data_IF_127827685062
#
_entry.id   IF_127827685062
#
_cell.length_a   1.000
_cell.length_b   1.000
_cell.length_c   1.000
_cell.angle_alpha   90.00
_cell.angle_beta   90.00
_cell.angle_gamma   90.00
#
_symmetry.space_group_name_H-M   'P 1'
#
loop_
_entity.id
_entity.type
_entity.pdbx_description
1 polymer ?
#
# COMPACT_ATOMS: atom_id res chain seq x y z
N UNK A 1 -21.04 19.53 15.05
CA UNK A 1 -20.76 18.90 15.91
C UNK A 1 -19.08 18.43 15.70
N UNK A 2 -18.21 18.42 16.65
CA UNK A 2 -16.71 18.05 15.47
C UNK A 2 -17.35 16.85 15.63
N UNK A 3 -16.64 16.50 14.47
CA UNK A 3 -16.79 14.46 14.05
C UNK A 3 -15.46 13.74 15.05
N UNK A 4 -14.42 14.18 15.42
CA UNK A 4 -12.93 13.61 15.83
C UNK A 4 -13.11 14.42 17.42
N UNK A 5 -12.14 13.93 18.10
CA UNK A 5 -11.92 14.16 19.52
C UNK A 5 -9.86 13.72 19.44
N UNK A 6 -9.26 14.97 20.17
CA UNK A 6 -8.11 14.59 20.92
C UNK A 6 -7.64 13.25 20.80
N UNK A 7 -6.77 12.93 20.48
CA UNK A 7 -6.24 11.55 20.64
C UNK A 7 -5.10 11.71 22.30
N UNK A 8 -5.15 11.03 23.23
CA UNK A 8 -4.23 11.15 24.23
C UNK A 8 -3.39 9.79 24.46
N UNK A 9 -2.50 9.81 24.08
CA UNK A 9 -1.06 8.70 23.96
C UNK A 9 -1.44 8.12 25.47
N UNK A 10 -0.85 6.73 26.21
CA UNK A 10 -0.42 6.55 27.24
C UNK A 10 1.35 7.02 27.44
N UNK A 11 2.19 7.15 26.17
CA UNK A 11 3.10 7.66 26.52
C UNK A 11 3.16 9.14 26.63
N UNK A 12 3.50 9.45 27.69
CA UNK A 12 3.44 11.30 27.95
C UNK A 12 4.56 11.78 27.76
N UNK A 13 5.93 11.09 27.47
CA UNK A 13 7.72 12.11 27.67
C UNK A 13 7.87 11.51 26.18
N UNK A 14 7.14 11.11 25.30
CA UNK A 14 7.74 11.21 24.21
C UNK A 14 7.01 12.51 22.99
N UNK A 15 7.71 12.46 21.68
CA UNK A 15 6.47 13.82 21.15
C UNK A 15 5.13 13.43 20.85
N UNK A 16 4.35 14.49 20.72
CA UNK A 16 3.22 13.83 19.77
C UNK A 16 3.11 14.35 18.81
N UNK A 17 1.87 14.00 18.32
CA UNK A 17 1.76 14.40 16.50
C UNK A 17 0.91 15.14 16.56
N UNK A 18 -0.23 15.33 17.72
CA UNK A 18 -1.66 15.70 18.13
C UNK A 18 -2.56 15.85 16.91
N UNK A 19 -2.33 14.18 16.91
CA UNK A 19 -3.47 13.52 16.39
C UNK A 19 -4.95 13.46 17.18
N UNK A 20 -5.86 13.23 16.20
CA UNK A 20 -7.38 13.09 16.36
C UNK A 20 -7.86 11.92 16.16
N UNK A 21 -8.66 11.53 17.05
CA UNK A 21 -9.57 9.93 16.78
C UNK A 21 -10.86 10.43 16.47
N UNK A 22 -11.40 9.96 15.39
CA UNK A 22 -13.13 9.71 15.27
C UNK A 22 -13.84 9.68 16.79
N UNK A 23 -14.73 9.84 16.96
CA UNK A 23 -15.52 9.63 18.17
C UNK A 23 -16.35 8.76 18.51
N UNK A 24 -16.87 8.08 17.32
CA UNK A 24 -17.58 6.63 17.40
C UNK A 24 -16.14 5.73 18.23
N UNK A 25 -14.86 6.03 17.97
CA UNK A 25 -13.58 4.61 18.20
C UNK A 25 -13.15 5.32 19.53
N UNK A 26 -13.47 6.33 20.22
CA UNK A 26 -12.60 7.28 20.84
C UNK A 26 -12.77 6.60 22.28
N UNK A 27 -14.33 6.29 22.92
CA UNK A 27 -14.09 5.61 24.11
C UNK A 27 -13.98 4.25 23.97
N UNK A 28 -13.64 3.04 22.86
CA UNK A 28 -13.21 1.86 22.79
C UNK A 28 -11.83 1.93 23.00
N UNK A 29 -10.92 3.05 21.77
CA UNK A 29 -9.91 3.00 21.67
C UNK A 29 -9.30 3.43 23.08
N UNK A 30 -9.72 4.19 23.85
CA UNK A 30 -9.16 5.17 25.54
C UNK A 30 -9.19 3.80 26.48
N UNK A 31 -10.19 3.05 26.08
CA UNK A 31 -10.23 2.15 27.43
C UNK A 31 -9.39 0.62 26.89
N UNK A 32 -9.25 0.44 25.75
CA UNK A 32 -8.43 -0.53 25.29
C UNK A 32 -6.63 -0.17 25.62
N UNK A 33 -6.42 1.07 25.46
CA UNK A 33 -5.49 1.52 25.82
C UNK A 33 -5.01 1.98 27.33
N UNK A 34 -6.06 2.11 28.31
CA UNK A 34 -5.65 2.02 29.28
C UNK A 34 -5.57 0.66 29.96
N UNK A 35 -6.44 -0.26 30.06
CA UNK A 35 -6.44 -1.79 30.00
C UNK A 35 -4.31 -2.22 29.49
N UNK A 36 -4.24 -2.04 28.51
CA UNK A 36 -3.22 -2.26 27.98
C UNK A 36 -1.60 -1.74 28.94
N UNK A 37 -1.89 -0.41 29.23
CA UNK A 37 -1.83 0.34 30.28
C UNK A 37 -1.31 -0.20 31.59
N UNK A 38 -2.55 -0.33 32.17
CA UNK A 38 -2.45 -1.27 33.48
C UNK A 38 -2.09 -3.25 33.11
N UNK A 39 -2.15 -3.30 32.33
CA UNK A 39 -1.37 -5.23 32.34
C UNK A 39 -0.20 -4.33 31.76
N UNK A 40 0.88 -3.63 31.64
CA UNK A 40 2.01 -3.11 31.38
C UNK A 40 2.80 -2.66 32.49
N UNK A 41 1.99 -2.67 33.85
CA UNK A 41 2.82 -1.80 34.96
C UNK A 41 2.54 -0.39 34.96
N UNK A 42 1.50 0.50 33.85
CA UNK A 42 1.64 1.90 33.37
C UNK A 42 2.93 2.04 32.66
N UNK A 43 3.74 1.59 31.83
CA UNK A 43 4.98 1.90 31.70
C UNK A 43 5.16 1.14 29.92
N UNK A 44 4.31 1.65 29.05
CA UNK A 44 3.65 1.23 27.68
C UNK A 44 5.50 1.31 27.00
N UNK A 45 6.13 2.76 27.64
CA UNK A 45 7.09 2.90 26.66
C UNK A 45 8.44 2.17 26.65
N UNK A 46 8.34 1.67 28.42
CA UNK A 46 9.43 0.60 28.78
C UNK A 46 9.44 -0.72 27.96
N UNK A 47 8.36 -1.08 27.75
CA UNK A 47 7.63 -2.35 27.17
C UNK A 47 7.70 -2.56 25.97
N UNK A 48 8.10 -1.25 25.01
CA UNK A 48 8.23 -1.25 23.62
C UNK A 48 9.41 -1.48 23.68
N UNK A 49 9.90 -0.42 24.30
CA UNK A 49 11.74 -0.23 24.16
C UNK A 49 12.86 -1.47 25.06
N UNK A 50 11.74 -2.56 25.18
CA UNK A 50 12.92 -3.77 25.79
C UNK A 50 12.17 -4.72 24.69
N UNK A 51 11.50 -4.14 23.62
CA UNK A 51 11.29 -5.35 22.88
C UNK A 51 11.95 -5.03 21.49
N UNK A 52 12.03 -3.90 21.54
CA UNK A 52 13.15 -3.73 20.48
C UNK A 52 14.23 -3.22 20.36
N UNK A 53 14.94 -3.27 21.85
CA UNK A 53 16.39 -3.77 22.51
C UNK A 53 16.56 -2.41 22.25
N UNK A 54 16.44 -1.01 22.67
CA UNK A 54 16.54 0.53 22.48
C UNK A 54 16.21 1.07 23.64
N UNK A 55 16.89 1.82 24.44
CA UNK A 55 16.72 2.74 25.14
C UNK A 55 15.73 3.47 25.17
N UNK A 56 14.86 4.02 26.28
CA UNK A 56 14.14 4.78 26.28
C UNK A 56 14.03 6.08 25.62
N UNK A 57 15.57 6.79 25.64
CA UNK A 57 15.51 8.03 24.74
C UNK A 57 15.40 7.37 23.10
N UNK A 58 16.65 6.82 22.74
CA UNK A 58 16.32 6.10 21.21
C UNK A 58 15.04 5.85 21.07
N UNK A 59 14.06 5.39 21.50
CA UNK A 59 12.86 4.79 21.81
C UNK A 59 11.76 6.24 21.12
N UNK A 60 12.01 7.26 21.89
CA UNK A 60 11.96 8.58 21.72
C UNK A 60 11.91 9.43 20.31
N UNK A 61 13.37 9.39 20.31
CA UNK A 61 13.64 9.68 18.87
C UNK A 61 13.67 9.51 18.04
N UNK A 62 13.26 7.84 17.68
CA UNK A 62 12.32 7.05 16.65
C UNK A 62 10.96 7.37 16.10
N UNK A 63 10.39 6.93 17.28
CA UNK A 63 8.60 6.80 17.22
C UNK A 63 8.04 8.01 18.13
N UNK A 64 7.42 8.56 17.59
CA UNK A 64 6.12 9.41 18.68
C UNK A 64 5.41 8.65 19.31
N UNK A 65 4.74 9.37 20.42
CA UNK A 65 3.76 8.80 21.60
C UNK A 65 2.60 8.13 20.60
N UNK A 66 2.23 8.82 19.79
CA UNK A 66 1.12 7.82 19.08
C UNK A 66 1.24 6.61 18.58
N UNK A 67 2.81 6.50 17.58
CA UNK A 67 3.43 5.55 16.83
C UNK A 67 3.72 4.15 18.13
N UNK A 68 4.20 4.46 19.27
CA UNK A 68 4.50 4.04 20.67
C UNK A 68 3.37 2.77 21.15
N UNK A 69 2.01 3.80 20.86
CA UNK A 69 1.13 2.71 21.45
C UNK A 69 0.11 2.01 20.29
N UNK A 70 0.61 2.38 18.99
CA UNK A 70 0.37 1.62 18.03
C UNK A 70 1.32 0.30 17.82
N UNK A 71 2.77 0.14 18.16
CA UNK A 71 3.24 -0.87 18.21
C UNK A 71 3.40 -1.38 19.75
N UNK A 72 2.68 -1.03 20.82
CA UNK A 72 2.94 -1.68 21.85
C UNK A 72 1.49 -2.80 21.97
N UNK A 73 0.34 -2.36 21.22
CA UNK A 73 -1.01 -2.95 20.81
C UNK A 73 -0.24 -4.04 20.04
N UNK A 74 0.04 -3.71 18.99
CA UNK A 74 0.92 -4.51 18.02
C UNK A 74 1.41 -5.85 18.61
N UNK A 75 2.71 -5.60 19.59
CA UNK A 75 3.40 -6.39 19.84
C UNK A 75 2.05 -7.18 21.10
N UNK A 76 1.73 -6.17 22.09
CA UNK A 76 0.79 -7.19 22.88
C UNK A 76 0.08 -8.10 22.19
N UNK A 77 -0.61 -8.02 21.28
CA UNK A 77 -1.60 -8.87 20.62
C UNK A 77 -0.62 -10.38 20.45
N UNK A 78 -0.02 -10.14 19.61
CA UNK A 78 0.73 -11.17 19.31
C UNK A 78 1.46 -11.89 20.23
N UNK A 79 2.15 -11.29 21.39
CA UNK A 79 2.56 -12.54 22.61
C UNK A 79 1.53 -12.86 23.21
N UNK A 80 0.71 -12.10 23.32
CA UNK A 80 -0.31 -12.16 24.31
C UNK A 80 -1.98 -12.96 24.05
N UNK A 81 -2.35 -12.67 22.97
CA UNK A 81 -3.33 -13.37 22.25
C UNK A 81 -2.99 -14.39 21.04
N UNK A 82 -1.68 -14.36 20.55
CA UNK A 82 -1.38 -14.81 18.91
C UNK A 82 -2.57 -14.31 17.53
N UNK A 83 -2.84 -12.82 18.37
CA UNK A 83 -3.94 -12.39 17.36
C UNK A 83 -3.28 -10.83 16.70
N UNK A 84 -3.79 -10.56 15.82
CA UNK A 84 -3.03 -9.13 14.77
C UNK A 84 -4.22 -7.81 15.55
N UNK A 85 -3.39 -6.84 14.77
CA UNK A 85 -3.54 -4.91 15.29
C UNK A 85 -3.88 -4.80 13.66
N UNK A 86 -5.24 -3.85 13.58
CA UNK A 86 -5.28 -3.35 12.32
C UNK A 86 -4.97 -1.32 13.21
N UNK A 87 -3.71 -1.22 12.61
CA UNK A 87 -2.92 0.23 12.43
C UNK A 87 -3.98 1.30 11.30
N UNK A 88 -5.64 1.51 11.70
CA UNK A 88 -5.86 2.54 10.16
C UNK A 88 -5.51 4.14 10.02
N UNK A 89 -4.28 4.41 10.60
CA UNK A 89 -3.97 5.63 11.13
C UNK A 89 -4.03 6.58 9.70
N UNK A 90 -4.13 8.06 9.27
CA UNK A 90 -4.47 8.76 8.09
C UNK A 90 -2.77 8.43 7.72
N UNK A 91 -2.76 8.80 6.39
CA UNK A 91 -1.55 9.01 5.77
C UNK A 91 -0.74 10.15 6.38
N UNK A 92 0.53 10.06 7.22
CA UNK A 92 1.17 10.68 7.39
C UNK A 92 1.27 11.11 9.31
N UNK A 93 0.97 10.08 9.93
CA UNK A 93 1.01 9.58 10.65
C UNK A 93 1.85 8.70 11.30
N UNK A 94 2.63 8.31 9.90
CA UNK A 94 4.31 7.35 10.34
C UNK A 94 3.81 5.64 10.15
N UNK A 95 2.83 5.36 9.34
CA UNK A 95 2.27 3.90 9.15
C UNK A 95 3.63 3.25 8.95
N UNK A 96 4.67 3.76 8.11
CA UNK A 96 5.91 3.34 7.56
C UNK A 96 6.89 2.40 9.16
N UNK A 97 6.93 4.03 9.68
CA UNK A 97 7.59 3.90 10.96
C UNK A 97 7.63 2.84 11.74
N UNK A 98 6.12 2.55 12.03
CA UNK A 98 5.30 1.47 13.10
C UNK A 98 5.64 0.31 12.25
N UNK A 99 5.37 0.06 10.80
CA UNK A 99 6.05 -1.07 10.39
C UNK A 99 7.63 -1.60 10.57
N UNK A 100 8.36 -0.40 10.11
CA UNK A 100 9.77 -0.75 10.35
C UNK A 100 10.31 -1.12 12.08
N UNK A 101 9.76 -0.77 13.00
CA UNK A 101 9.12 -0.90 14.23
C UNK A 101 9.11 -2.56 14.67
N UNK A 102 8.14 -3.13 13.74
CA UNK A 102 7.64 -4.21 13.98
C UNK A 102 8.75 -5.37 13.15
N UNK A 103 9.20 -4.83 11.82
CA UNK A 103 10.45 -5.48 11.10
C UNK A 103 11.25 -5.74 12.22
N UNK A 104 11.95 -4.79 12.95
CA UNK A 104 13.04 -5.02 14.01
C UNK A 104 12.45 -5.65 15.10
N UNK A 105 11.18 -5.92 15.59
CA UNK A 105 10.64 -6.57 16.82
C UNK A 105 10.57 -7.91 16.23
N UNK A 106 10.37 -8.20 15.00
CA UNK A 106 10.30 -9.46 13.92
C UNK A 106 12.07 -9.97 14.24
N UNK A 107 12.69 -9.58 13.82
CA UNK A 107 14.04 -10.10 13.72
C UNK A 107 15.01 -10.36 15.06
N UNK A 108 14.37 -9.14 16.53
CA UNK A 108 14.93 -9.70 17.14
C UNK A 108 14.49 -10.38 18.54
N UNK A 109 12.80 -11.10 17.87
CA UNK A 109 11.65 -12.16 18.43
C UNK A 109 12.43 -13.60 17.95
N UNK A 110 12.91 -13.79 17.23
CA UNK A 110 13.05 -14.75 16.10
C UNK A 110 11.68 -15.23 14.90
N UNK A 111 11.16 -13.90 14.62
CA UNK A 111 10.69 -14.09 13.40
C UNK A 111 11.19 -13.63 12.13
N UNK A 112 10.71 -14.62 10.91
CA UNK A 112 11.24 -14.03 9.99
C UNK A 112 10.13 -12.88 9.35
N UNK A 113 10.47 -11.70 9.34
CA UNK A 113 9.36 -10.39 8.93
C UNK A 113 9.47 -10.35 7.02
N UNK A 114 8.18 -10.47 6.72
CA UNK A 114 7.61 -10.84 5.51
C UNK A 114 7.01 -9.27 5.42
N UNK A 115 7.50 -7.72 4.71
CA UNK A 115 7.23 -6.98 4.66
C UNK A 115 6.12 -6.90 3.02
N UNK A 116 4.53 -6.49 2.93
CA UNK A 116 4.02 -6.07 2.09
C UNK A 116 3.90 -5.22 2.08
N UNK A 117 4.22 -4.59 0.66
CA UNK A 117 3.82 -3.32 0.54
C UNK A 117 3.02 -2.65 -1.11
N UNK A 118 2.12 -2.01 -1.69
CA UNK A 118 1.82 -1.86 -3.02
C UNK A 118 2.41 -1.55 -4.15
N UNK A 119 3.32 -1.10 -4.08
CA UNK A 119 4.56 -0.29 -4.78
C UNK A 119 6.13 -0.54 -4.40
N UNK A 120 6.87 -0.97 -5.22
CA UNK A 120 7.96 -1.54 -4.94
C UNK A 120 9.11 0.30 -4.44
N UNK A 121 8.51 1.12 -5.30
CA UNK A 121 9.11 2.55 -4.63
C UNK A 121 9.29 2.84 -3.52
N UNK A 122 8.43 1.90 -2.90
CA UNK A 122 8.31 2.22 -1.10
C UNK A 122 9.11 1.07 -0.50
N UNK A 123 9.85 0.29 -0.92
CA UNK A 123 10.92 -0.14 -0.50
C UNK A 123 12.14 0.82 -0.17
N UNK A 124 12.46 1.77 -0.26
CA UNK A 124 13.56 2.82 -0.61
C UNK A 124 13.13 3.61 0.89
N UNK A 125 12.00 3.96 1.10
CA UNK A 125 11.10 4.41 2.01
C UNK A 125 11.48 4.00 3.54
N UNK A 126 11.08 2.28 3.18
CA UNK A 126 11.08 1.13 4.21
C UNK A 126 12.15 1.18 4.93
N UNK A 127 12.92 0.94 3.97
CA UNK A 127 14.70 1.53 4.45
C UNK A 127 15.12 2.42 5.06
N UNK A 128 14.76 3.72 4.83
CA UNK A 128 15.00 4.85 5.46
C UNK A 128 14.03 4.70 7.07
N UNK A 129 12.80 4.07 7.08
CA UNK A 129 12.75 3.94 8.38
C UNK A 129 13.11 2.89 9.19
N UNK A 130 13.47 2.05 8.38
CA UNK A 130 14.71 0.54 9.29
C UNK A 130 15.84 1.30 9.90
N UNK A 131 16.55 2.21 9.10
CA UNK A 131 17.69 2.77 9.62
C UNK A 131 17.33 3.60 10.89
N UNK A 132 16.18 4.12 10.65
CA UNK A 132 15.88 5.54 11.94
C UNK A 132 15.62 4.12 13.37
N UNK A 133 15.20 3.28 13.01
CA UNK A 133 14.91 2.40 13.64
C UNK A 133 16.33 1.61 14.45
N UNK A 134 17.66 1.95 13.80
CA UNK A 134 18.63 1.25 13.98
C UNK A 134 18.96 -0.61 13.27
N UNK A 135 18.31 -0.79 12.33
CA UNK A 135 18.41 -1.85 11.66
C UNK A 135 18.73 -1.63 10.34
N UNK A 136 19.80 -0.58 9.81
CA UNK A 136 20.21 -0.17 8.63
C UNK A 136 20.95 -1.74 8.12
N UNK A 137 21.38 -2.61 9.11
CA UNK A 137 22.29 -3.80 8.52
C UNK A 137 21.24 -5.02 7.94
N UNK A 138 20.17 -4.85 8.39
CA UNK A 138 19.21 -6.07 8.22
C UNK A 138 19.21 -6.09 6.65
N UNK A 139 19.25 -7.20 5.71
CA UNK A 139 19.36 -7.67 4.65
C UNK A 139 18.38 -8.10 4.53
N UNK A 140 17.40 -7.71 3.37
CA UNK A 140 15.77 -7.45 2.91
C UNK A 140 16.64 -9.05 1.29
N UNK A 141 15.39 -9.96 1.50
CA UNK A 141 15.47 -10.07 -0.37
C UNK A 141 14.50 -9.53 -1.20
N UNK A 142 14.32 -8.66 -2.08
CA UNK A 142 13.69 -8.04 -2.91
C UNK A 142 12.93 -8.80 -3.57
N UNK A 143 11.85 -9.67 -3.30
CA UNK A 143 10.89 -10.48 -4.48
C UNK A 143 11.09 -10.18 -5.90
N UNK A 144 10.75 -8.42 -5.88
CA UNK A 144 10.25 -7.67 -6.84
C UNK A 144 11.84 -7.92 -8.12
N UNK A 145 11.98 -8.80 -8.83
CA UNK A 145 13.31 -8.48 -10.26
C UNK A 145 13.03 -7.13 -10.44
N UNK A 146 14.69 -6.90 -10.65
CA UNK A 146 14.95 -5.89 -11.11
C UNK A 146 14.97 -4.44 -10.23
N UNK A 147 14.35 -4.75 -9.30
CA UNK A 147 14.14 -3.07 -8.42
C UNK A 147 15.25 -2.85 -7.38
N UNK A 148 15.97 -1.85 -7.62
CA UNK A 148 16.67 -1.39 -6.12
C UNK A 148 16.63 -0.79 -5.47
N UNK A 149 16.86 -0.86 -4.15
CA UNK A 149 16.35 -0.16 -2.86
C UNK A 149 17.58 1.27 -2.68
N UNK A 150 17.71 2.37 -2.99
CA UNK A 150 18.26 3.13 -2.56
C UNK A 150 18.21 4.26 -1.12
N UNK A 151 18.90 4.60 -0.69
CA UNK A 151 18.87 5.68 0.07
C UNK A 151 18.75 6.88 0.29
N UNK A 152 17.78 7.42 0.04
CA UNK A 152 17.81 8.94 0.11
C UNK A 152 18.47 10.32 0.87
N UNK A 153 19.39 9.89 2.03
CA UNK A 153 20.34 10.65 2.68
C UNK A 153 21.74 10.77 1.68
N UNK A 154 21.78 9.75 0.98
CA UNK A 154 23.21 9.41 0.45
C UNK A 154 22.76 9.90 -1.10
N UNK A 155 23.51 11.19 -1.45
CA UNK A 155 23.03 11.42 -3.30
C UNK A 155 24.72 11.28 -3.37
N UNK A 156 24.46 10.09 -4.69
CA UNK A 156 25.52 10.05 -5.64
C UNK A 156 26.05 11.63 -5.92
N UNK A 157 27.43 12.36 -5.98
CA UNK A 157 27.56 13.43 -6.71
C UNK A 157 28.06 12.84 -8.00
N UNK A 158 27.28 13.23 -9.29
CA UNK A 158 27.88 12.74 -10.51
C UNK A 158 28.03 14.90 -10.82
N UNK A 159 29.48 14.44 -11.74
CA UNK A 159 30.06 15.40 -12.94
C UNK A 159 28.85 15.18 -13.62
N UNK A 160 27.57 16.07 -13.58
CA UNK A 160 26.54 15.89 -14.67
C UNK A 160 27.27 17.38 -15.75
N UNK A 161 27.87 16.96 -16.52
CA UNK A 161 28.71 17.80 -17.63
C UNK A 161 27.23 17.86 -18.50
N UNK A 162 25.91 17.76 -18.28
CA UNK A 162 24.52 18.39 -18.79
C UNK A 162 24.32 19.76 -18.45
N UNK A 163 23.83 20.79 -19.32
CA UNK A 163 23.91 21.92 -19.10
C UNK A 163 22.26 21.62 -19.03
N UNK A 164 21.28 22.29 -18.31
CA UNK A 164 19.87 22.58 -18.38
C UNK A 164 18.92 22.77 -20.05
N UNK A 165 20.03 23.59 -20.77
CA UNK A 165 19.48 23.33 -22.44
C UNK A 165 19.53 22.11 -23.19
N UNK A 166 20.17 21.13 -22.81
CA UNK A 166 20.28 20.08 -23.50
C UNK A 166 19.51 18.80 -23.16
N UNK A 167 18.10 19.66 -22.14
CA UNK A 167 17.14 18.48 -21.54
C UNK A 167 15.92 18.66 -22.80
N UNK A 168 16.00 19.49 -23.61
CA UNK A 168 14.92 19.54 -24.06
C UNK A 168 14.89 20.08 -25.71
N UNK A 169 15.16 19.05 -26.85
CA UNK A 169 14.75 19.26 -28.09
C UNK A 169 13.46 18.25 -28.30
N UNK A 170 12.95 18.79 -28.84
CA UNK A 170 11.55 17.91 -29.31
C UNK A 170 12.04 17.37 -30.67
N UNK A 171 13.11 17.04 -31.08
CA UNK A 171 13.40 16.59 -32.86
C UNK A 171 14.07 15.26 -32.91
N UNK A 172 14.19 14.17 -32.44
CA UNK A 172 14.52 12.99 -32.32
C UNK A 172 13.95 12.02 -31.82
N UNK A 173 12.76 11.18 -32.10
CA UNK A 173 11.65 10.33 -32.10
C UNK A 173 12.58 8.96 -32.09
N UNK A 174 13.62 8.93 -32.75
CA UNK A 174 14.11 7.46 -32.30
C UNK A 174 14.75 7.38 -31.30
N UNK A 175 15.29 7.89 -30.11
CA UNK A 175 15.91 7.71 -29.44
C UNK A 175 14.97 7.62 -27.66
N UNK A 176 14.01 7.30 -27.40
CA UNK A 176 13.46 7.56 -26.59
C UNK A 176 13.42 6.89 -25.45
N UNK A 177 13.53 5.12 -26.08
CA UNK A 177 13.65 4.62 -25.10
C UNK A 177 15.67 4.29 -24.71
N UNK A 178 16.44 5.26 -25.09
CA UNK A 178 17.34 5.22 -24.74
C UNK A 178 17.74 6.29 -23.54
N UNK A 179 16.55 7.33 -23.74
CA UNK A 179 16.57 8.52 -23.52
C UNK A 179 15.64 8.34 -21.63
N UNK A 180 14.52 7.45 -21.73
CA UNK A 180 13.90 6.95 -20.81
C UNK A 180 15.15 6.02 -19.90
N UNK A 181 16.08 4.99 -20.44
CA UNK A 181 16.53 4.01 -19.73
C UNK A 181 18.24 5.62 -19.14
N UNK A 182 18.15 6.28 -19.99
CA UNK A 182 19.19 7.09 -19.60
C UNK A 182 19.05 8.13 -18.33
N UNK A 183 17.31 7.99 -18.54
CA UNK A 183 16.75 9.08 -17.07
C UNK A 183 16.70 8.40 -15.94
N UNK A 184 15.93 7.21 -16.19
CA UNK A 184 15.62 5.70 -15.33
C UNK A 184 17.43 5.61 -14.47
N UNK A 185 18.41 6.00 -15.43
CA UNK A 185 19.85 5.90 -15.25
C UNK A 185 20.35 7.30 -14.22
N UNK A 186 20.05 8.09 -14.90
CA UNK A 186 20.43 9.56 -14.17
C UNK A 186 19.54 9.41 -12.57
N UNK A 187 18.17 9.02 -12.88
CA UNK A 187 17.47 9.09 -11.12
C UNK A 187 17.81 7.80 -10.48
N UNK A 188 18.24 6.92 -10.90
CA UNK A 188 19.01 5.58 -10.28
C UNK A 188 20.72 6.12 -9.66
N UNK A 189 20.82 7.07 -10.63
CA UNK A 189 22.23 7.12 -10.17
C UNK A 189 22.43 8.38 -8.87
N UNK A 190 21.62 9.33 -8.63
CA UNK A 190 21.23 10.27 -7.93
C UNK A 190 21.66 10.16 -6.38
N UNK A 191 21.04 8.77 -5.90
CA UNK A 191 20.77 8.17 -4.77
C UNK A 191 21.71 6.58 -4.76
N UNK A 192 22.17 6.79 -3.52
CA UNK A 192 23.42 5.20 -3.29
C UNK A 192 22.24 3.98 -3.18
N UNK A 193 22.73 2.84 -4.01
CA UNK A 193 21.88 1.74 -3.81
C UNK A 193 22.49 0.96 -2.96
N UNK A 194 21.53 0.69 -2.21
CA UNK A 194 21.68 0.08 -0.96
C UNK A 194 21.87 -1.41 -1.06
N UNK A 195 20.49 -1.72 -1.50
CA UNK A 195 20.01 -3.09 -1.74
C UNK A 195 19.65 -3.43 -3.44
N UNK A 196 19.87 -4.63 -4.09
CA UNK A 196 19.67 -4.56 -5.40
C UNK A 196 18.74 -5.94 -5.65
N UNK A 197 17.75 -6.10 -6.08
CA UNK A 197 16.79 -7.95 -6.07
C UNK A 197 17.92 -8.32 -7.03
N UNK A 198 17.65 -9.41 -6.56
CA UNK A 198 18.19 -10.93 -7.15
C UNK A 198 18.02 -10.74 -8.59
N UNK A 199 18.61 -11.15 -9.47
CA UNK A 199 18.28 -11.59 -10.89
C UNK A 199 17.07 -12.53 -10.91
N UNK A 200 16.20 -12.38 -11.82
CA UNK A 200 15.01 -13.29 -12.13
C UNK A 200 15.30 -14.71 -12.41
N UNK A 201 16.83 -14.95 -12.41
CA UNK A 201 16.83 -17.14 -12.30
C UNK A 201 16.97 -17.29 -10.98
N UNK A 202 17.95 -16.02 -10.18
CA UNK A 202 18.24 -16.89 -8.84
C UNK A 202 16.53 -16.60 -8.04
N UNK A 203 16.30 -15.55 -8.46
CA UNK A 203 14.78 -15.55 -7.56
C UNK A 203 13.81 -16.82 -7.89
N UNK A 204 14.03 -17.39 -8.96
CA UNK A 204 13.32 -18.47 -9.37
C UNK A 204 13.64 -20.10 -8.32
N UNK A 205 15.00 -19.67 -8.54
CA UNK A 205 16.16 -20.74 -7.92
C UNK A 205 15.02 -21.07 -6.60
N UNK A 206 15.75 -19.93 -5.76
CA UNK A 206 14.80 -19.62 -4.30
C UNK A 206 13.48 -20.05 -4.43
N UNK A 207 12.81 -19.35 -4.94
CA UNK A 207 11.49 -19.89 -4.95
C UNK A 207 11.10 -21.42 -5.45
N UNK A 208 11.41 -21.79 -6.18
CA UNK A 208 11.32 -23.85 -6.34
C UNK A 208 12.01 -24.52 -4.89
N UNK A 209 13.41 -23.86 -5.08
CA UNK A 209 13.94 -24.69 -3.82
C UNK A 209 12.92 -24.71 -2.16
N UNK A 210 12.13 -23.59 -2.03
CA UNK A 210 11.12 -22.88 -0.74
C UNK A 210 12.38 -22.70 -0.20
N UNK A 211 13.25 -22.32 0.33
CA UNK A 211 14.55 -21.99 1.19
C UNK A 211 14.93 -20.68 0.55
N UNK A 212 14.82 -19.80 1.97
CA UNK A 212 15.55 -18.38 2.45
C UNK A 212 16.87 -18.59 2.69
N UNK A 213 17.86 -18.10 1.68
CA UNK A 213 19.48 -18.21 2.25
C UNK A 213 19.87 -17.10 3.51
N UNK A 214 19.87 -17.72 4.76
CA UNK A 214 19.76 -16.93 5.75
C UNK A 214 20.77 -16.29 5.83
N UNK A 215 21.83 -17.27 5.24
CA UNK A 215 23.35 -16.35 5.18
C UNK A 215 23.54 -14.99 4.35
N UNK A 216 22.87 -14.51 3.54
CA UNK A 216 22.38 -13.37 2.55
C UNK A 216 21.40 -12.64 3.12
N UNK A 217 19.98 -13.43 3.87
CA UNK A 217 19.08 -12.24 4.03
C UNK A 217 18.48 -12.86 5.21
N UNK A 218 17.70 -11.63 5.78
CA UNK A 218 17.30 -11.40 7.26
C UNK A 218 15.93 -11.22 7.01
N UNK A 219 15.02 -10.58 6.12
CA UNK A 219 13.57 -10.44 5.62
C UNK A 219 13.54 -10.48 4.54
N UNK A 220 12.10 -10.00 3.66
CA UNK A 220 11.46 -10.04 3.00
C UNK A 220 10.63 -8.89 2.20
N UNK A 221 10.93 -8.08 1.31
CA UNK A 221 10.19 -7.48 0.86
C UNK A 221 9.53 -7.53 -0.48
N UNK A 222 8.36 -7.37 -0.30
CA UNK A 222 6.88 -7.82 -1.48
C UNK A 222 6.31 -7.10 -2.09
N UNK A 223 6.01 -6.73 -2.77
CA UNK A 223 4.56 -6.07 -3.55
C UNK A 223 2.85 -7.17 -3.78
N UNK A 224 2.32 -6.34 -3.28
CA UNK A 224 1.04 -7.23 -3.50
C UNK A 224 0.68 -7.65 -4.92
N UNK A 225 1.62 -7.28 -5.87
CA UNK A 225 1.40 -7.62 -7.42
C UNK A 225 2.12 -9.03 -8.01
N UNK A 226 2.97 -9.37 -6.87
CA UNK A 226 3.72 -10.65 -7.28
C UNK A 226 2.62 -11.63 -6.63
N UNK A 227 1.95 -11.49 -6.39
CA UNK A 227 0.55 -12.51 -5.75
C UNK A 227 -0.44 -12.64 -7.53
N UNK A 228 -0.24 -11.54 -8.18
CA UNK A 228 -1.50 -11.61 -9.48
C UNK A 228 -1.59 -12.39 -10.09
N UNK A 229 -0.73 -13.66 -10.57
CA UNK A 229 -0.73 -14.76 -11.22
C UNK A 229 -0.67 -16.51 -10.84
N UNK A 230 -1.05 -16.32 -8.94
CA UNK A 230 -1.01 -17.29 -8.03
C UNK A 230 -1.93 -18.11 -8.96
N UNK A 231 -2.90 -17.94 -9.46
CA UNK A 231 -4.07 -19.24 -10.17
C UNK A 231 -2.90 -19.78 -11.13
N UNK A 232 -1.79 -18.78 -12.06
CA UNK A 232 -1.66 -19.75 -13.15
C UNK A 232 0.02 -20.15 -12.88
N UNK A 233 0.69 -19.19 -12.00
CA UNK A 233 1.94 -19.98 -11.18
C UNK A 233 1.62 -19.28 -9.65
N UNK A 234 1.79 -21.02 -9.07
CA UNK A 234 1.57 -21.05 -7.60
C UNK A 234 2.92 -20.55 -6.90
N UNK A 235 4.38 -21.01 -7.98
CA UNK A 235 5.43 -21.04 -7.55
C UNK A 235 5.52 -20.01 -6.35
N UNK A 236 5.45 -18.33 -6.35
CA UNK A 236 5.83 -17.55 -5.00
C UNK A 236 5.02 -18.09 -4.02
N UNK A 237 4.06 -18.15 -4.31
CA UNK A 237 2.53 -18.57 -2.99
C UNK A 237 3.47 -19.21 -2.33
N UNK A 238 3.31 -20.71 -2.86
CA UNK A 238 4.26 -22.12 -2.65
C UNK A 238 5.39 -21.81 -2.07
N UNK A 239 6.47 -20.96 -2.30
CA UNK A 239 7.79 -20.11 -1.54
C UNK A 239 6.89 -19.45 -0.08
N UNK A 240 6.61 -18.56 -0.41
CA UNK A 240 5.58 -17.91 0.93
C UNK A 240 5.06 -18.55 2.11
N UNK A 241 4.23 -20.15 1.37
CA UNK A 241 3.97 -21.09 2.37
C UNK A 241 5.04 -21.84 2.87
N UNK A 242 5.96 -22.61 2.43
CA UNK A 242 7.21 -22.78 2.58
C UNK A 242 8.22 -22.72 3.62
N UNK A 243 7.92 -21.25 3.75
CA UNK A 243 8.49 -20.50 4.23
C UNK A 243 7.95 -19.87 6.08
N UNK A 244 6.60 -19.77 5.56
CA UNK A 244 5.76 -20.09 7.04
C UNK A 244 5.68 -21.62 7.79
N UNK A 245 6.38 -22.88 6.77
CA UNK A 245 6.49 -24.09 7.84
C UNK A 245 7.79 -24.05 8.68
N UNK A 246 9.01 -23.32 7.54
CA UNK A 246 10.12 -23.47 8.37
C UNK A 246 10.66 -22.73 9.62
N UNK A 247 9.86 -20.82 9.03
CA UNK A 247 9.97 -20.25 9.98
C UNK A 247 8.80 -19.62 10.48
N UNK A 248 9.03 -19.37 12.00
CA UNK A 248 7.69 -18.16 12.64
C UNK A 248 7.72 -16.99 11.80
N UNK A 249 6.66 -16.84 10.88
CA UNK A 249 7.06 -15.59 10.53
C UNK A 249 6.01 -14.62 10.86
N UNK A 250 6.19 -13.17 10.73
CA UNK A 250 5.89 -12.55 11.12
C UNK A 250 5.52 -11.32 9.70
N UNK A 251 3.95 -11.28 9.16
CA UNK A 251 3.55 -10.86 8.38
C UNK A 251 3.02 -8.96 8.61
N UNK A 252 4.38 -8.18 7.89
CA UNK A 252 3.39 -6.75 7.91
C UNK A 252 2.75 -5.77 6.70
N UNK A 253 1.85 -5.90 6.61
CA UNK A 253 0.83 -5.54 5.52
C UNK A 253 0.87 -4.10 5.42
N UNK A 254 1.36 -3.43 4.98
CA UNK A 254 1.75 -2.17 4.54
C UNK A 254 0.44 -1.99 3.25
N UNK A 255 -0.36 -0.71 3.46
CA UNK A 255 -1.57 -0.90 2.41
C UNK A 255 -2.54 -1.97 2.28
N UNK A 256 -2.91 -2.48 3.99
CA UNK A 256 -3.38 -3.46 3.90
C UNK A 256 -4.87 -3.71 3.01
N UNK A 257 -5.10 -2.80 2.32
CA UNK A 257 -6.64 -2.48 1.75
C UNK A 257 -6.44 -3.37 -0.02
N UNK A 258 -4.73 -3.54 -0.03
CA UNK A 258 -4.45 -4.29 -1.11
C UNK A 258 -4.62 -5.77 -0.44
N UNK A 259 -4.52 -6.37 0.39
CA UNK A 259 -4.86 -7.28 0.69
C UNK A 259 -6.15 -8.01 0.82
N UNK A 260 -6.85 -6.97 1.11
CA UNK A 260 -8.26 -7.42 1.17
C UNK A 260 -9.32 -7.05 -0.12
N UNK A 261 -8.89 -6.74 -1.31
CA UNK A 261 -9.13 -6.58 -2.50
C UNK A 261 -10.94 -7.25 -2.91
N UNK A 262 -11.62 -6.40 -3.17
CA UNK A 262 -12.91 -6.93 -3.41
C UNK A 262 -13.34 -6.35 -4.96
N UNK A 263 -13.50 -7.73 -6.05
CA UNK A 263 -14.15 -7.14 -7.36
C UNK A 263 -15.33 -7.70 -7.86
N UNK A 264 -16.79 -6.86 -7.79
CA UNK A 264 -17.51 -7.51 -8.38
C UNK A 264 -18.51 -8.34 -7.01
N UNK A 265 -17.86 -8.69 -6.32
CA UNK A 265 -18.28 -9.22 -4.99
C UNK A 265 -17.66 -10.02 -4.88
N UNK A 266 -16.53 -10.56 -5.74
CA UNK A 266 -15.72 -11.81 -5.11
C UNK A 266 -13.87 -10.82 -5.19
N UNK A 267 -13.43 -11.86 -4.38
CA UNK A 267 -12.05 -11.91 -3.57
C UNK A 267 -11.00 -11.60 -4.65
N UNK A 268 -10.57 -10.75 -5.19
CA UNK A 268 -9.28 -10.94 -6.08
C UNK A 268 -8.57 -11.59 -6.00
N UNK A 269 -7.80 -12.34 -6.99
CA UNK A 269 -6.60 -13.14 -6.93
C UNK A 269 -5.83 -12.97 -5.76
N UNK A 270 -5.09 -11.65 -5.67
CA UNK A 270 -4.22 -11.31 -4.45
C UNK A 270 -4.85 -12.30 -3.29
N UNK A 271 -6.01 -11.26 -3.19
CA UNK A 271 -6.77 -11.57 -1.76
C UNK A 271 -7.17 -13.17 -1.48
N UNK A 272 -7.13 -14.24 -2.70
CA UNK A 272 -7.65 -15.18 -2.60
C UNK A 272 -6.21 -15.97 -1.88
N UNK A 273 -4.79 -15.77 -2.79
CA UNK A 273 -3.14 -16.13 -2.29
C UNK A 273 -3.32 -15.64 -0.57
N UNK A 274 -3.48 -14.16 -0.64
CA UNK A 274 -3.37 -13.76 0.89
C UNK A 274 -4.09 -14.85 1.83
N UNK A 275 -5.79 -14.93 1.52
CA UNK A 275 -6.53 -15.87 2.29
C UNK A 275 -5.62 -16.95 2.47
N UNK A 276 -5.45 -17.59 1.30
CA UNK A 276 -5.08 -19.21 1.49
C UNK A 276 -3.57 -19.57 2.44
N UNK A 277 -2.85 -18.36 2.38
CA UNK A 277 -1.52 -18.26 3.04
C UNK A 277 -2.23 -18.24 4.37
N UNK A 278 -2.78 -17.34 5.25
CA UNK A 278 -3.29 -17.24 5.89
C UNK A 278 -4.40 -18.18 7.17
N UNK A 279 -5.27 -18.92 6.01
CA UNK A 279 -5.90 -20.31 6.59
C UNK A 279 -5.39 -21.63 6.79
N UNK A 280 -4.00 -21.97 5.70
CA UNK A 280 -3.56 -23.00 5.98
C UNK A 280 -2.23 -23.06 7.08
N UNK A 281 -1.33 -21.46 7.24
CA UNK A 281 -0.39 -20.76 8.38
C UNK A 281 -1.26 -20.38 8.99
N UNK A 282 -1.82 -21.16 10.21
CA UNK A 282 -2.37 -20.49 11.27
C UNK A 282 -1.49 -19.99 12.53
N UNK A 283 -0.53 -20.63 12.24
CA UNK A 283 0.71 -20.30 13.23
C UNK A 283 1.17 -18.37 12.94
N UNK A 284 1.66 -18.34 12.05
CA UNK A 284 1.62 -16.47 11.73
C UNK A 284 1.32 -15.81 12.26
N UNK A 285 2.10 -14.69 12.65
CA UNK A 285 1.42 -13.63 12.87
C UNK A 285 1.42 -12.28 11.90
N UNK A 286 0.62 -11.43 11.90
CA UNK A 286 -0.02 -10.43 11.13
C UNK A 286 -0.23 -8.93 11.57
N UNK A 287 0.57 -7.62 10.99
CA UNK A 287 0.02 -6.52 11.17
C UNK A 287 -0.55 -5.94 10.16
N UNK A 288 -1.56 -5.35 10.11
CA UNK A 288 -2.09 -4.60 9.36
C UNK A 288 -1.84 -3.04 9.39
N UNK A 289 -1.47 -2.23 7.75
CA UNK A 289 -1.49 -1.08 8.37
C UNK A 289 -2.03 -0.27 6.80
N UNK A 290 -3.42 0.47 7.22
CA UNK A 290 -3.64 0.81 5.87
C UNK A 290 -4.53 2.36 6.76
N UNK A 291 -5.00 3.33 5.91
CA UNK A 291 -5.14 4.41 5.97
C UNK A 291 -6.97 3.97 6.08
N UNK A 292 -7.24 3.13 4.69
CA UNK A 292 -8.21 2.70 4.31
C UNK A 292 -8.44 1.70 3.98
N UNK A 293 -8.29 1.24 5.56
CA UNK A 293 -8.50 -0.26 5.50
C UNK A 293 -9.65 -1.16 5.27
N UNK A 294 -10.93 -0.39 4.78
CA UNK A 294 -11.96 -1.42 4.64
C UNK A 294 -12.63 0.22 3.86
N UNK A 295 -12.43 -0.24 1.91
CA UNK A 295 -13.16 0.39 0.76
C UNK A 295 -14.41 0.07 1.22
N UNK A 296 -14.48 -1.05 1.25
CA UNK A 296 -16.00 -1.60 1.19
C UNK A 296 -16.04 -3.19 2.26
N UNK A 297 -17.37 -3.08 2.85
CA UNK A 297 -17.31 -3.99 4.11
C UNK A 297 -16.45 -5.57 4.12
N UNK A 298 -17.07 -5.95 2.97
CA UNK A 298 -16.26 -7.56 2.83
C UNK A 298 -14.99 -7.08 3.26
N UNK A 299 -13.89 -6.08 2.82
CA UNK A 299 -12.45 -5.99 3.31
C UNK A 299 -11.95 -6.44 4.52
N UNK A 300 -13.51 -6.69 5.77
CA UNK A 300 -12.71 -6.66 6.78
C UNK A 300 -12.32 -8.15 6.87
N UNK A 301 -13.29 -9.05 6.13
CA UNK A 301 -13.09 -10.83 6.09
C UNK A 301 -11.79 -11.26 6.03
N UNK A 302 -10.56 -10.24 5.44
CA UNK A 302 -9.04 -10.72 5.26
C UNK A 302 -8.55 -10.28 6.83
N UNK A 303 -9.21 -9.68 7.83
CA UNK A 303 -8.49 -9.38 8.86
C UNK A 303 -9.42 -10.10 9.71
N UNK A 304 -10.50 -10.80 9.97
CA UNK A 304 -11.19 -11.70 10.34
C UNK A 304 -10.20 -12.60 10.99
N UNK A 305 -9.23 -12.80 9.87
CA UNK A 305 -8.87 -14.58 10.23
C UNK A 305 -7.61 -14.55 11.61
N UNK A 306 -7.44 -13.21 11.74
CA UNK A 306 -6.06 -13.00 12.43
C UNK A 306 -6.66 -11.95 13.85
N UNK A 307 -8.05 -11.80 14.23
CA UNK A 307 -8.22 -10.87 14.83
C UNK A 307 -9.67 -11.80 15.98
N UNK A 308 -10.05 -11.22 16.97
CA UNK A 308 -11.41 -12.05 17.70
C UNK A 308 -12.72 -12.40 16.89
N UNK A 309 -12.77 -11.34 15.72
CA UNK A 309 -13.66 -11.85 14.99
C UNK A 309 -14.02 -13.31 14.54
N UNK A 310 -13.19 -13.89 14.34
CA UNK A 310 -12.76 -15.51 14.19
C UNK A 310 -13.72 -16.33 15.18
N UNK A 311 -13.23 -15.97 16.10
CA UNK A 311 -14.23 -16.34 17.64
C UNK A 311 -15.80 -16.05 17.77
N UNK A 312 -16.20 -14.89 16.82
CA UNK A 312 -17.70 -14.18 17.32
C UNK A 312 -18.56 -14.85 16.44
N UNK A 313 -17.79 -15.04 14.91
CA UNK A 313 -18.96 -15.32 13.88
C UNK A 313 -18.10 -16.34 12.75
N UNK A 314 -18.72 -16.73 11.92
CA UNK A 314 -17.86 -17.71 10.93
C UNK A 314 -17.91 -16.62 9.45
N UNK A 315 -17.19 -16.87 8.49
CA UNK A 315 -16.97 -16.16 7.53
C UNK A 315 -18.65 -15.70 6.53
N UNK A 316 -18.90 -16.65 6.28
CA UNK A 316 -20.32 -16.29 5.97
C UNK A 316 -21.16 -16.05 7.31
N UNK A 317 -21.59 -16.05 8.08
CA UNK A 317 -22.24 -15.14 8.78
C UNK A 317 -21.95 -13.28 9.10
N UNK A 318 -20.62 -13.61 8.80
CA UNK A 318 -19.53 -11.84 9.31
C UNK A 318 -20.07 -11.56 7.50
N UNK A 319 -19.81 -11.83 6.73
CA UNK A 319 -20.00 -11.43 5.14
C UNK A 319 -21.62 -11.15 4.87
N UNK A 320 -22.19 -12.00 5.15
CA UNK A 320 -24.23 -12.34 5.34
C UNK A 320 -24.46 -10.71 6.19
N UNK A 321 -23.90 -10.36 7.35
CA UNK A 321 -23.91 -9.25 8.01
C UNK A 321 -23.83 -8.07 7.65
N UNK A 322 -22.19 -7.92 6.90
CA UNK A 322 -21.68 -6.77 6.27
C UNK A 322 -22.52 -6.55 4.95
N UNK A 323 -22.62 -7.38 4.18
CA UNK A 323 -23.46 -7.22 2.81
C UNK A 323 -24.72 -6.67 3.34
N UNK A 324 -25.16 -7.08 4.53
CA UNK A 324 -26.83 -6.37 4.90
C UNK A 324 -26.92 -5.32 5.48
N UNK A 325 -26.00 -4.91 6.29
CA UNK A 325 -26.05 -3.55 7.50
C UNK A 325 -24.80 -2.64 6.61
N UNK A 326 -23.88 -3.30 5.83
CA UNK A 326 -23.08 -1.89 5.21
C UNK A 326 -22.39 -1.21 6.07
N UNK A 327 -21.97 0.17 6.14
CA UNK A 327 -21.32 1.00 6.78
C UNK A 327 -21.50 0.87 7.96
N UNK A 328 -22.79 0.87 8.44
CA UNK A 328 -23.14 1.04 9.99
C UNK A 328 -22.50 -0.03 10.62
N UNK A 329 -22.66 -1.39 10.11
CA UNK A 329 -22.23 -2.79 10.38
C UNK A 329 -20.38 -2.51 10.02
N UNK A 330 -19.81 -2.34 9.04
CA UNK A 330 -18.61 -2.26 8.88
C UNK A 330 -17.93 -0.94 10.35
N UNK A 331 -18.83 -0.31 10.89
CA UNK A 331 -18.78 0.66 12.11
C UNK A 331 -18.53 0.24 13.42
N UNK A 332 -19.54 -1.24 13.12
CA UNK A 332 -19.81 -1.28 14.71
C UNK A 332 -18.38 -2.59 14.40
N UNK A 333 -18.46 -3.14 13.56
CA UNK A 333 -17.12 -4.43 13.72
C UNK A 333 -15.84 -3.36 13.73
N UNK A 334 -15.83 -2.11 13.21
CA UNK A 334 -14.56 -1.38 13.74
C UNK A 334 -14.57 -1.12 15.16
N UNK A 335 -15.68 -0.94 15.47
CA UNK A 335 -15.52 -0.88 17.30
C UNK A 335 -15.53 -1.68 18.06
N UNK A 336 -15.83 -2.99 18.00
CA UNK A 336 -15.56 -3.79 18.71
C UNK A 336 -13.92 -4.48 18.78
N UNK A 337 -13.30 -4.22 17.24
CA UNK A 337 -11.76 -4.35 17.41
C UNK A 337 -11.33 -3.33 18.15
N UNK A 338 -11.87 -2.23 17.73
CA UNK A 338 -10.88 -1.25 18.59
C UNK A 338 -11.20 -1.32 20.17
N UNK A 339 -12.06 -1.72 20.46
CA UNK A 339 -12.58 -2.36 22.17
C UNK A 339 -11.82 -3.34 22.60
N UNK A 340 -11.22 -4.51 21.67
CA UNK A 340 -10.20 -5.52 22.20
C UNK A 340 -9.24 -4.41 21.76
N UNK A 341 -8.30 -3.37 21.42
CA UNK A 341 -6.98 -3.65 20.94
C UNK A 341 -6.82 -3.76 20.29
N UNK A 342 -7.55 -4.22 19.22
CA UNK A 342 -6.95 -4.61 17.37
C UNK A 342 -7.39 -3.77 16.69
N UNK A 343 -7.93 -2.64 17.07
CA UNK A 343 -8.17 -1.57 15.61
C UNK A 343 -7.34 -0.39 16.80
N UNK A 344 -6.62 0.30 15.81
CA UNK A 344 -6.81 1.82 16.66
C UNK A 344 -6.86 2.61 14.95
N UNK A 345 -7.28 3.56 15.36
CA UNK A 345 -6.99 4.66 13.99
C UNK A 345 -7.23 6.11 14.18
N UNK A 346 -6.24 6.76 13.84
CA UNK A 346 -6.00 8.46 14.43
C UNK A 346 -5.44 8.83 13.06
N UNK A 347 -6.29 10.33 12.96
CA UNK A 347 -5.67 11.33 12.00
C UNK A 347 -5.65 12.19 12.26
N UNK A 348 -4.90 13.65 11.34
CA UNK A 348 -4.55 14.47 11.83
C UNK A 348 -5.67 15.85 12.69
N UNK A 349 -5.29 16.41 13.25
CA UNK A 349 -6.00 17.58 13.35
C UNK A 349 -6.13 18.85 12.68
N UNK A 350 -7.37 18.97 12.11
CA UNK A 350 -7.50 20.03 11.03
C UNK A 350 -7.83 21.11 11.77
N UNK A 351 -7.04 21.31 13.10
CA UNK A 351 -7.17 22.94 13.62
C UNK A 351 -5.81 23.63 13.34
N UNK A 352 -6.37 25.07 12.85
CA UNK A 352 -5.28 26.17 12.16
C UNK A 352 -5.23 26.01 10.86
N UNK A 353 -5.48 25.06 10.30
CA UNK A 353 -5.25 24.43 8.57
C UNK A 353 -6.65 25.70 8.14
N UNK A 354 -6.26 26.25 6.89
CA UNK A 354 -7.02 27.27 6.22
C UNK A 354 -8.31 26.25 5.79
N UNK A 355 -9.37 27.06 5.61
CA UNK A 355 -10.60 25.99 5.11
C UNK A 355 -10.28 25.55 3.67
N UNK A 356 -10.48 24.90 3.12
CA UNK A 356 -10.03 23.95 2.06
C UNK A 356 -11.10 25.12 0.52
N UNK A 357 -10.49 25.62 -0.48
CA UNK A 357 -11.17 26.56 -1.27
C UNK A 357 -11.25 25.36 -2.21
N UNK A 358 -12.40 25.21 -2.65
CA UNK A 358 -12.51 24.07 -3.76
C UNK A 358 -12.97 24.90 -4.91
N UNK A 359 -12.15 25.49 -6.06
CA UNK A 359 -11.95 25.99 -7.49
C UNK A 359 -12.13 25.21 -8.48
N UNK A 360 -13.24 25.21 -9.18
CA UNK A 360 -13.55 24.00 -10.60
C UNK A 360 -13.38 25.13 -11.49
N UNK A 361 -12.32 24.45 -12.53
CA UNK A 361 -11.41 25.31 -14.05
C UNK A 361 -12.31 24.51 -15.03
N UNK A 362 -13.60 24.26 -15.01
CA UNK A 362 -14.89 24.40 -15.91
C UNK A 362 -14.89 25.13 -17.35
N UNK A 363 -14.57 26.20 -17.07
CA UNK A 363 -14.77 27.71 -18.02
C UNK A 363 -14.60 27.18 -19.88
N UNK A 364 -13.41 25.80 -20.11
CA UNK A 364 -13.40 25.36 -21.02
C UNK A 364 -13.62 24.18 -21.49
N UNK A 365 -14.62 23.58 -20.61
CA UNK A 365 -15.67 22.11 -20.67
C UNK A 365 -16.97 22.42 -21.57
N UNK A 366 -17.15 23.57 -21.72
CA UNK A 366 -18.07 24.37 -23.09
C UNK A 366 -17.78 24.05 -24.14
N UNK A 367 -16.80 24.71 -24.29
CA UNK A 367 -16.01 24.36 -25.55
C UNK A 367 -15.27 23.27 -26.33
N UNK A 368 -14.67 22.48 -25.29
CA UNK A 368 -14.54 21.12 -26.12
C UNK A 368 -15.43 19.97 -25.22
N UNK A 369 -16.62 20.42 -24.82
CA UNK A 369 -17.36 19.02 -24.27
C UNK A 369 -18.34 18.82 -25.45
N UNK A 370 -18.48 19.34 -26.48
CA UNK A 370 -19.17 18.58 -27.38
C UNK A 370 -18.07 17.74 -28.44
N UNK A 371 -17.13 18.08 -28.41
CA UNK A 371 -15.88 17.49 -29.12
C UNK A 371 -15.57 16.19 -27.88
N UNK A 372 -15.80 15.88 -27.16
CA UNK A 372 -15.59 14.92 -26.13
C UNK A 372 -16.47 14.05 -26.47
N UNK A 373 -18.28 14.62 -26.02
CA UNK A 373 -19.01 14.12 -26.10
C UNK A 373 -18.69 13.45 -27.88
N UNK A 374 -18.80 13.79 -28.52
CA UNK A 374 -18.18 13.06 -30.06
C UNK A 374 -17.47 11.80 -30.26
N UNK A 375 -16.65 12.37 -29.62
CA UNK A 375 -15.35 11.20 -29.02
C UNK A 375 -16.05 9.91 -27.90
N UNK A 376 -16.71 10.69 -27.21
CA UNK A 376 -17.27 9.23 -26.59
C UNK A 376 -18.59 8.39 -27.18
N UNK A 377 -19.45 9.21 -27.86
CA UNK A 377 -20.19 8.31 -28.74
C UNK A 377 -19.70 7.61 -29.70
N UNK A 378 -18.75 7.73 -30.39
CA UNK A 378 -17.85 6.75 -31.43
C UNK A 378 -17.31 5.68 -30.52
N UNK A 379 -16.60 5.78 -29.60
CA UNK A 379 -16.25 5.27 -28.86
C UNK A 379 -17.32 3.78 -28.01
N UNK A 380 -18.49 4.37 -27.52
CA UNK A 380 -19.63 3.38 -27.30
C UNK A 380 -19.80 2.75 -28.91
N UNK A 381 -19.96 3.05 -29.47
CA UNK A 381 -20.28 2.48 -30.82
C UNK A 381 -19.11 1.14 -31.25
N UNK A 382 -17.53 1.80 -31.14
CA UNK A 382 -17.12 0.61 -31.21
C UNK A 382 -16.75 -0.49 -30.20
N UNK A 383 -17.11 -0.19 -28.94
CA UNK A 383 -17.54 -1.35 -27.67
C UNK A 383 -18.87 -1.62 -27.90
N UNK A 384 -19.91 -0.81 -28.75
CA UNK A 384 -21.00 -2.28 -28.97
C UNK A 384 -20.70 -2.72 -30.40
N UNK A 385 -19.82 -2.59 -31.00
CA UNK A 385 -19.26 -3.59 -32.39
C UNK A 385 -18.65 -4.58 -32.09
N UNK A 386 -17.79 -3.99 -31.08
CA UNK A 386 -16.90 -5.54 -30.36
C UNK A 386 -17.21 -6.56 -29.88
N UNK A 387 -18.23 -5.76 -28.62
CA UNK A 387 -19.29 -6.94 -28.17
C UNK A 387 -19.81 -7.86 -29.39
N UNK A 388 -20.63 -7.63 -30.21
CA UNK A 388 -21.39 -7.99 -31.05
C UNK A 388 -20.48 -9.01 -32.11
N UNK A 389 -19.13 -8.51 -32.15
CA UNK A 389 -17.72 -9.23 -33.31
C UNK A 389 -17.35 -10.09 -31.94
N UNK A 390 -17.17 -10.28 -31.18
CA UNK A 390 -17.00 -10.92 -29.83
C UNK A 390 -18.04 -12.43 -29.91
N UNK A 391 -19.15 -12.08 -30.17
CA UNK A 391 -20.68 -12.74 -29.59
C UNK A 391 -20.32 -13.36 -31.15
N UNK A 392 -20.37 -13.25 -32.16
CA UNK A 392 -20.74 -13.65 -33.45
C UNK A 392 -19.47 -15.17 -33.19
N UNK A 393 -18.17 -14.58 -32.96
CA UNK A 393 -16.74 -15.45 -32.99
C UNK A 393 -17.27 -16.72 -31.60
N UNK A 394 -17.42 -16.32 -30.49
CA UNK A 394 -18.00 -16.96 -29.71
C UNK A 394 -19.16 -18.21 -30.17
N UNK A 395 -20.02 -17.68 -30.79
CA UNK A 395 -21.43 -18.85 -31.56
C UNK A 395 -20.30 -19.66 -32.35
N UNK A 396 -19.72 -18.88 -33.65
CA UNK A 396 -18.67 -19.54 -34.66
C UNK A 396 -17.94 -20.67 -33.72
N UNK A 397 -17.32 -20.39 -32.89
CA UNK A 397 -16.12 -21.79 -32.00
C UNK A 397 -17.21 -22.72 -31.46
N UNK A 398 -18.88 -22.37 -31.35
CA UNK A 398 -19.50 -23.15 -30.57
C UNK A 398 -19.85 -24.40 -31.47
N UNK A 399 -19.79 -23.92 -32.65
CA UNK A 399 -19.83 -24.78 -33.78
C UNK A 399 -18.55 -25.30 -35.12
N UNK A 400 -17.29 -25.28 -34.20
CA UNK A 400 -16.58 -25.40 -34.20
C UNK A 400 -15.79 -24.81 -35.95
N UNK A 401 -16.14 -23.73 -36.10
CA UNK A 401 -15.86 -22.59 -37.28
C UNK A 401 -14.54 -21.93 -36.90
N UNK A 402 -13.39 -21.85 -37.58
CA UNK A 402 -12.35 -20.69 -37.40
C UNK A 402 -12.17 -19.94 -38.38
N UNK A 403 -12.33 -18.78 -37.49
CA UNK A 403 -12.47 -17.73 -37.62
C UNK A 403 -11.15 -16.91 -38.38
N UNK A 404 -10.49 -16.38 -39.42
CA UNK A 404 -9.18 -15.99 -39.64
C UNK A 404 -8.94 -14.93 -38.52
N UNK A 405 -10.14 -14.10 -37.92
CA UNK A 405 -9.37 -13.03 -36.78
C UNK A 405 -9.42 -13.31 -35.51
N UNK A 406 -8.43 -12.45 -34.26
CA UNK A 406 -8.58 -12.74 -33.26
C UNK A 406 -9.45 -11.89 -32.34
N UNK A 407 -10.62 -11.65 -31.55
CA UNK A 407 -10.87 -10.56 -30.94
C UNK A 407 -10.15 -10.44 -29.94
N UNK A 408 -9.65 -8.74 -29.73
CA UNK A 408 -8.64 -8.62 -28.42
C UNK A 408 -9.88 -7.68 -27.51
N UNK A 409 -9.79 -7.79 -26.14
CA UNK A 409 -10.82 -7.04 -25.10
C UNK A 409 -10.27 -5.54 -25.73
N UNK A 410 -11.16 -4.86 -26.20
CA UNK A 410 -10.99 -3.34 -26.02
C UNK A 410 -11.77 -2.70 -25.34
N UNK A 411 -12.18 -3.21 -24.67
CA UNK A 411 -12.74 -2.21 -23.14
C UNK A 411 -11.73 -1.51 -22.26
N UNK A 412 -10.89 -2.14 -22.09
CA UNK A 412 -9.50 -2.05 -21.41
C UNK A 412 -8.82 -1.12 -22.47
N UNK A 413 -8.56 -0.62 -22.96
CA UNK A 413 -7.70 0.33 -24.34
C UNK A 413 -9.03 1.61 -24.23
N UNK A 414 -9.70 1.50 -24.51
CA UNK A 414 -11.15 2.58 -24.45
C UNK A 414 -11.11 2.87 -23.22
N UNK A 415 -10.91 2.50 -21.95
CA UNK A 415 -10.90 3.04 -20.79
C UNK A 415 -9.48 3.66 -20.54
N UNK A 416 -8.50 3.42 -21.19
CA UNK A 416 -7.50 4.00 -21.02
C UNK A 416 -7.57 4.86 -22.08
N UNK A 417 -7.70 5.19 -22.78
CA UNK A 417 -8.04 6.65 -24.18
C UNK A 417 -8.61 7.51 -23.47
N UNK A 418 -10.33 6.76 -22.32
CA UNK A 418 -11.04 8.05 -22.11
C UNK A 418 -10.27 8.73 -21.04
N UNK A 419 -9.06 8.19 -20.07
CA UNK A 419 -8.48 8.91 -18.94
C UNK A 419 -7.74 9.95 -19.55
N UNK A 420 -6.62 9.27 -20.84
CA UNK A 420 -6.01 10.07 -21.40
C UNK A 420 -6.28 11.40 -21.69
N UNK A 421 -7.65 11.24 -22.61
CA UNK A 421 -8.75 12.50 -23.24
C UNK A 421 -8.61 13.34 -21.84
N UNK A 422 -9.44 13.29 -20.95
CA UNK A 422 -9.46 13.90 -19.95
C UNK A 422 -8.66 14.67 -19.21
N UNK A 423 -7.69 13.92 -18.81
CA UNK A 423 -6.25 14.40 -18.59
C UNK A 423 -5.51 15.56 -19.45
N UNK A 424 -5.65 15.03 -20.88
CA UNK A 424 -5.27 16.09 -21.91
C UNK A 424 -6.07 17.18 -21.78
N UNK A 425 -7.32 17.34 -21.56
CA UNK A 425 -8.25 18.00 -21.61
C UNK A 425 -7.91 19.35 -20.25
N UNK A 426 -7.28 18.66 -19.32
CA UNK A 426 -7.17 19.52 -17.83
C UNK A 426 -5.96 20.19 -18.08
N UNK A 427 -5.00 19.47 -18.60
CA UNK A 427 -3.25 19.31 -18.40
C UNK A 427 -3.15 20.83 -18.30
N UNK A 428 -3.73 21.56 -19.54
CA UNK A 428 -2.97 23.32 -19.57
C UNK A 428 -3.51 23.85 -18.91
N UNK A 429 -4.73 24.00 -18.53
CA UNK A 429 -5.41 24.82 -16.78
C UNK A 429 -5.07 24.45 -15.63
N UNK A 430 -4.59 22.77 -15.18
CA UNK A 430 -3.90 22.83 -14.11
C UNK A 430 -2.27 23.01 -14.13
N UNK A 431 -1.92 23.50 -15.16
CA UNK A 431 -0.15 23.86 -15.45
C UNK A 431 -0.58 25.56 -15.18
N UNK A 432 -1.71 26.14 -15.64
CA UNK A 432 -1.51 27.40 -15.88
C UNK A 432 -1.77 27.67 -14.19
N UNK A 433 -2.75 27.00 -13.26
CA UNK A 433 -2.96 27.26 -12.17
C UNK A 433 -1.78 26.90 -11.36
N UNK A 434 -1.06 26.07 -11.18
CA UNK A 434 0.24 25.72 -10.84
C UNK A 434 1.12 26.59 -10.89
N UNK A 435 1.79 27.22 -12.12
CA UNK A 435 2.51 28.01 -12.33
C UNK A 435 2.08 29.31 -11.45
N UNK A 436 0.99 29.79 -11.69
CA UNK A 436 0.31 31.20 -10.78
C UNK A 436 0.43 31.33 -9.53
N UNK A 437 0.23 29.81 -8.80
CA UNK A 437 0.41 29.59 -7.20
C UNK A 437 1.73 29.48 -6.74
N UNK A 438 2.73 29.04 -7.46
CA UNK A 438 4.12 28.80 -7.65
C UNK A 438 4.44 30.47 -7.45
N UNK A 439 4.66 31.33 -8.15
CA UNK A 439 4.81 32.16 -8.74
C UNK A 439 4.29 33.50 -7.52
N UNK A 440 3.14 33.11 -6.62
CA UNK A 440 2.75 33.78 -5.16
C UNK A 440 3.17 32.91 -4.28
N UNK A 441 4.36 32.27 -4.24
CA UNK A 441 5.32 31.55 -2.82
C UNK A 441 4.74 30.43 -2.21
N UNK A 442 3.78 30.08 -3.12
CA UNK A 442 2.73 28.58 -2.78
C UNK A 442 3.09 27.14 -3.15
N UNK A 443 3.42 26.22 -2.65
CA UNK A 443 3.79 25.01 -2.73
C UNK A 443 2.66 24.33 -3.75
N UNK A 444 2.63 23.41 -4.51
CA UNK A 444 1.85 22.77 -5.24
C UNK A 444 1.94 21.52 -5.64
N UNK A 445 0.75 20.55 -5.56
CA UNK A 445 1.03 19.43 -5.12
C UNK A 445 0.26 19.03 -6.36
N UNK A 446 0.32 18.29 -7.86
CA UNK A 446 -0.55 18.03 -8.62
C UNK A 446 -1.10 16.57 -8.69
N UNK A 447 -1.99 15.97 -8.24
CA UNK A 447 -2.34 14.85 -8.17
C UNK A 447 -3.37 14.40 -9.46
N UNK A 448 -2.61 13.10 -10.22
CA UNK A 448 -2.89 12.80 -11.14
C UNK A 448 -3.43 11.21 -11.24
N UNK A 449 -4.58 11.11 -11.80
CA UNK A 449 -5.36 9.75 -11.52
C UNK A 449 -4.43 8.38 -12.61
N UNK A 450 -3.58 8.95 -13.35
CA UNK A 450 -2.70 7.88 -14.22
C UNK A 450 -1.09 8.89 -14.47
N UNK A 451 0.07 7.93 -14.73
CA UNK A 451 1.07 8.75 -15.31
C UNK A 451 0.70 8.49 -16.40
N UNK A 452 0.60 8.99 -18.06
CA UNK A 452 1.18 8.45 -19.44
C UNK A 452 2.13 7.52 -19.45
N UNK A 453 2.47 6.89 -18.81
CA UNK A 453 4.00 6.82 -18.69
C UNK A 453 3.79 5.27 -20.23
N UNK A 454 2.89 4.80 -19.76
CA UNK A 454 2.43 3.49 -20.64
C UNK A 454 1.60 3.97 -22.15
N UNK A 455 1.37 5.28 -22.41
CA UNK A 455 0.63 5.59 -23.86
C UNK A 455 2.41 6.35 -24.64
N UNK A 456 3.19 7.04 -24.18
CA UNK A 456 4.70 7.36 -24.50
C UNK A 456 5.44 5.95 -24.87
N UNK A 457 5.24 5.09 -24.58
CA UNK A 457 5.92 3.84 -24.57
C UNK A 457 5.10 3.12 -25.68
N UNK A 458 4.18 3.08 -25.96
CA UNK A 458 3.05 2.36 -27.05
C UNK A 458 3.29 3.58 -28.37
N UNK A 459 3.71 4.43 -28.75
CA UNK A 459 3.35 5.36 -29.87
C UNK A 459 4.97 5.70 -30.20
#
# INVERSE_FOLDING_TARGET
>A
MKKSTKYESTVKDAKTLESVIPKQLAEYTTRALSKLNEALGGDVGGYVANRLHMSHEELREALAAEQIDGVALAIYNIEKRGQSVVIGDQTGIGKGRQAAAMIRYGLLSGYLPIFFTDRYTLFSDMYRDCKALGIKEARPLVVNAGVSVVDFDHVVEQETTCTSDEIWSPADEEDNEKYEAERMALYQKQYEVVYKAPKKSVLQEIFIKGELPQDAFDYLMITYSQLKDAKRDMTRLNFLMALCEQHRVLFIFDEAHKSSGVNAGKASVITQGINMILEETPQTQCVFLSATFAKRPECLLTFMRRTTLSALATENTLKDALHCGGVPMQEYVSSCLAAEGQMIRREHSGEGLPTPVYTYLDEDLDVHGEQFDKVMFFFREIVKLSTMVRTMVNHALMYNVLLPFKCYPTRAQLFYINKVLLLSLKAKKVAQAAIENVRQGRSVVIGMSDTLECIVQDV
#
